data_IF_658486159752
#
_entry.id   IF_658486159752
#
_cell.length_a   1.000
_cell.length_b   1.000
_cell.length_c   1.000
_cell.angle_alpha   90.00
_cell.angle_beta   90.00
_cell.angle_gamma   90.00
#
_symmetry.space_group_name_H-M   'P 1'
#
loop_
_entity.id
_entity.type
_entity.pdbx_description
1 polymer ?
#
# COMPACT_ATOMS: atom_id res chain seq x y z
N UNK A 1 49.43 -34.33 -10.48
CA UNK A 1 48.55 -34.26 -9.99
C UNK A 1 48.28 -33.69 -8.72
N UNK A 2 48.53 -32.34 -8.49
CA UNK A 2 47.73 -31.85 -7.07
C UNK A 2 46.59 -31.12 -7.43
N UNK A 3 45.75 -31.71 -6.63
CA UNK A 3 44.08 -31.58 -6.11
C UNK A 3 44.41 -30.18 -5.98
N UNK A 4 43.06 -29.66 -6.67
CA UNK A 4 41.90 -29.07 -6.88
C UNK A 4 42.10 -27.90 -5.58
N UNK A 5 42.26 -26.95 -5.92
CA UNK A 5 41.24 -25.79 -5.02
C UNK A 5 40.06 -25.44 -5.38
N UNK A 6 38.98 -25.95 -4.38
CA UNK A 6 38.02 -25.76 -4.03
C UNK A 6 37.54 -24.52 -3.44
N UNK A 7 37.66 -23.57 -4.76
CA UNK A 7 36.89 -22.27 -4.38
C UNK A 7 35.39 -22.33 -4.19
N UNK A 8 34.97 -22.43 -3.00
CA UNK A 8 33.49 -21.99 -2.67
C UNK A 8 33.24 -20.43 -2.65
N UNK A 9 33.23 -20.10 -3.80
CA UNK A 9 32.57 -18.75 -3.58
C UNK A 9 30.90 -18.92 -3.01
N UNK A 10 30.94 -18.34 -1.65
CA UNK A 10 29.64 -18.21 -1.34
C UNK A 10 29.05 -16.77 -1.56
N UNK A 11 28.14 -16.88 -2.68
CA UNK A 11 27.18 -16.03 -3.29
C UNK A 11 26.31 -15.64 -2.07
N UNK A 12 26.21 -14.86 -1.29
CA UNK A 12 25.67 -14.56 -0.34
C UNK A 12 24.16 -13.95 -0.87
N UNK A 13 23.72 -14.84 -1.44
CA UNK A 13 21.73 -13.85 -1.92
C UNK A 13 21.48 -12.85 -0.35
N UNK A 14 21.63 -11.81 -1.09
CA UNK A 14 20.87 -10.63 -0.08
C UNK A 14 19.41 -11.30 -0.47
N UNK A 15 18.84 -11.75 0.25
CA UNK A 15 17.50 -11.72 0.18
C UNK A 15 17.15 -10.20 0.71
N UNK A 16 17.15 -9.00 0.17
CA UNK A 16 16.28 -7.74 0.60
C UNK A 16 15.95 -7.86 1.83
N UNK A 17 16.29 -7.29 3.04
CA UNK A 17 16.04 -7.18 4.15
C UNK A 17 14.47 -6.90 4.29
N UNK A 18 13.93 -8.15 4.96
CA UNK A 18 12.25 -7.96 5.00
C UNK A 18 11.74 -7.23 5.96
N UNK A 19 11.08 -5.55 5.58
CA UNK A 19 11.19 -4.77 6.96
C UNK A 19 10.36 -5.16 7.87
N UNK A 20 9.61 -6.53 7.25
CA UNK A 20 7.98 -6.41 8.15
C UNK A 20 7.71 -8.49 7.50
N UNK A 21 8.60 -8.97 8.13
CA UNK A 21 8.56 -10.65 8.39
C UNK A 21 6.75 -10.83 8.25
N UNK A 22 6.20 -11.89 7.20
CA UNK A 22 5.11 -12.09 7.28
C UNK A 22 4.37 -11.13 6.41
N UNK A 23 4.50 -9.90 6.16
CA UNK A 23 3.76 -9.18 4.94
C UNK A 23 3.73 -10.04 3.80
N UNK A 24 2.98 -9.24 2.83
CA UNK A 24 2.29 -9.50 1.70
C UNK A 24 2.88 -8.77 0.36
N UNK A 25 3.13 -7.58 0.88
CA UNK A 25 3.76 -6.31 0.13
C UNK A 25 5.27 -6.33 0.17
N UNK A 26 5.83 -5.59 -1.20
CA UNK A 26 7.40 -5.61 -1.40
C UNK A 26 7.65 -4.97 -0.90
N UNK A 27 9.12 -4.82 -0.17
CA UNK A 27 10.16 -3.83 0.17
C UNK A 27 9.72 -2.41 -0.74
N UNK A 28 9.88 -2.58 -1.96
CA UNK A 28 9.50 -1.60 -2.33
C UNK A 28 8.04 -0.75 -2.44
N UNK A 29 6.94 -1.70 -2.27
CA UNK A 29 5.56 -1.21 -2.10
C UNK A 29 5.55 -0.50 -0.47
N UNK A 30 6.62 -0.72 0.06
CA UNK A 30 6.48 0.14 1.65
C UNK A 30 7.22 1.26 1.51
N UNK A 31 8.21 1.10 0.58
CA UNK A 31 8.98 2.29 0.57
C UNK A 31 7.97 3.41 -0.78
N UNK A 32 7.20 2.80 -1.66
CA UNK A 32 6.93 3.86 -2.05
C UNK A 32 4.96 4.55 -1.54
N UNK A 33 4.67 3.83 -1.02
CA UNK A 33 3.57 4.37 0.11
C UNK A 33 3.83 5.49 1.28
N UNK A 34 5.46 4.92 2.12
CA UNK A 34 6.09 6.00 3.06
C UNK A 34 6.21 6.99 2.34
N UNK A 35 6.94 7.12 1.20
CA UNK A 35 7.48 8.19 -0.03
C UNK A 35 6.34 8.96 -0.15
N UNK A 36 5.93 8.71 -0.67
CA UNK A 36 4.62 9.43 -1.16
C UNK A 36 3.37 9.86 -0.25
N UNK A 37 3.55 9.27 0.78
CA UNK A 37 3.12 10.21 2.32
C UNK A 37 3.48 11.12 2.52
N UNK A 38 5.05 11.41 3.16
CA UNK A 38 5.80 11.81 3.67
C UNK A 38 6.08 13.19 2.57
N UNK A 39 6.18 12.95 1.03
CA UNK A 39 6.24 13.89 0.33
C UNK A 39 4.79 14.68 0.36
N UNK A 40 3.77 14.55 0.39
CA UNK A 40 3.04 14.92 0.59
C UNK A 40 2.51 15.76 1.85
N UNK A 41 3.07 15.44 2.96
CA UNK A 41 3.06 15.73 4.04
C UNK A 41 3.84 17.21 4.15
N UNK A 42 5.73 17.11 3.68
CA UNK A 42 6.20 17.77 3.30
C UNK A 42 6.06 18.86 2.34
N UNK A 43 5.52 18.95 1.41
CA UNK A 43 4.71 19.88 0.34
C UNK A 43 3.27 20.84 1.50
N UNK A 44 2.96 20.04 1.97
CA UNK A 44 1.68 20.95 3.01
C UNK A 44 2.15 21.46 4.16
N UNK A 45 3.90 20.98 4.50
CA UNK A 45 4.31 21.75 5.70
C UNK A 45 4.96 22.49 5.44
N UNK A 46 5.19 22.70 4.01
CA UNK A 46 6.21 23.97 3.09
C UNK A 46 5.25 24.60 2.60
N UNK A 47 3.90 25.04 2.42
CA UNK A 47 2.60 25.94 1.81
C UNK A 47 3.00 25.66 0.59
N UNK A 48 3.49 24.79 0.05
CA UNK A 48 3.86 24.48 -1.55
C UNK A 48 2.77 23.74 -2.48
N UNK A 49 1.49 23.41 -1.32
CA UNK A 49 0.56 22.49 -1.69
C UNK A 49 -0.46 22.94 -2.49
N UNK A 50 -1.17 22.80 -3.54
CA UNK A 50 -2.64 23.39 -4.22
C UNK A 50 -3.67 22.04 -4.24
N UNK A 51 -4.62 22.33 -3.69
CA UNK A 51 -5.64 21.18 -3.91
C UNK A 51 -7.28 22.02 -4.54
N UNK A 52 -7.83 20.96 -5.30
CA UNK A 52 -9.04 21.59 -5.88
C UNK A 52 -8.81 23.24 -6.28
N UNK A 53 -7.31 23.54 -6.86
CA UNK A 53 -7.39 25.39 -7.18
C UNK A 53 -7.35 25.77 -5.88
N UNK A 54 -7.41 25.67 -4.71
CA UNK A 54 -7.22 26.23 -3.24
C UNK A 54 -5.47 25.84 -3.07
N UNK A 55 -5.20 26.76 -2.05
CA UNK A 55 -4.12 26.70 -1.77
C UNK A 55 -4.16 26.28 -0.06
N UNK A 56 -3.25 24.56 0.30
CA UNK A 56 -3.86 24.48 1.35
C UNK A 56 -2.38 25.07 2.33
N UNK A 57 -2.56 25.24 3.41
CA UNK A 57 -2.27 26.39 4.72
C UNK A 57 -0.82 25.24 5.18
N UNK A 58 -0.01 26.48 4.99
CA UNK A 58 1.40 25.68 5.86
C UNK A 58 0.97 25.01 7.56
N UNK A 59 1.67 24.19 7.48
CA UNK A 59 1.56 23.38 8.77
C UNK A 59 3.36 23.51 9.14
N UNK A 60 3.43 24.25 10.58
CA UNK A 60 4.48 24.33 11.41
C UNK A 60 4.99 23.00 11.99
N UNK A 61 4.26 21.67 12.39
CA UNK A 61 4.34 20.98 13.47
C UNK A 61 3.66 19.51 12.54
N UNK A 62 4.26 19.40 11.20
CA UNK A 62 4.10 18.12 10.64
C UNK A 62 5.02 17.06 10.54
N UNK A 63 4.70 15.76 11.55
CA UNK A 63 5.97 14.87 12.04
C UNK A 63 6.25 14.20 10.12
N UNK A 64 7.26 13.54 10.84
CA UNK A 64 7.41 12.69 9.53
C UNK A 64 7.08 11.15 9.93
N UNK A 65 6.28 10.62 8.88
CA UNK A 65 5.75 9.36 9.15
C UNK A 65 6.78 8.00 8.88
N UNK A 66 6.85 6.91 9.90
CA UNK A 66 7.72 5.76 9.82
C UNK A 66 6.90 4.59 9.31
N UNK A 67 7.55 3.82 8.67
CA UNK A 67 6.78 2.24 8.79
C UNK A 67 6.71 1.77 9.67
N UNK A 68 5.81 0.67 10.15
CA UNK A 68 5.37 0.28 11.43
C UNK A 68 4.51 -1.38 10.49
N UNK A 69 5.19 -2.23 10.97
CA UNK A 69 5.06 -3.65 10.82
C UNK A 69 3.89 -3.80 11.25
N UNK A 70 3.66 -3.68 12.52
CA UNK A 70 2.18 -4.09 13.61
C UNK A 70 0.93 -3.28 12.40
N UNK A 71 1.27 -2.29 12.15
CA UNK A 71 0.02 -1.60 11.42
C UNK A 71 -0.43 -2.15 9.75
N UNK A 72 1.10 -2.62 9.39
CA UNK A 72 1.28 -3.53 8.11
C UNK A 72 0.65 -4.82 8.31
N UNK A 73 0.54 -5.21 9.02
CA UNK A 73 -0.17 -6.81 9.17
C UNK A 73 -1.38 -6.19 9.71
N UNK A 74 -2.13 -5.84 10.09
CA UNK A 74 -3.01 -5.31 10.82
C UNK A 74 -4.06 -5.09 9.58
N UNK A 75 -3.66 -4.03 8.29
CA UNK A 75 -4.39 -3.76 7.50
C UNK A 75 -4.08 -5.12 6.29
N UNK A 76 -3.42 -5.63 6.49
CA UNK A 76 -3.62 -6.95 5.62
C UNK A 76 -4.31 -8.09 6.29
N UNK A 77 -4.52 -7.81 7.52
CA UNK A 77 -5.21 -9.22 7.93
C UNK A 77 -7.13 -8.95 7.36
N UNK A 78 -6.90 -6.93 8.03
CA UNK A 78 -8.24 -6.54 7.28
C UNK A 78 -8.58 -6.64 5.94
N UNK A 79 -7.54 -6.00 4.85
CA UNK A 79 -7.97 -6.80 3.62
C UNK A 79 -8.38 -7.63 2.95
N UNK A 80 -7.53 -8.98 4.15
CA UNK A 80 -8.24 -10.53 3.96
C UNK A 80 -9.25 -10.67 3.79
N UNK A 81 -9.70 -10.25 5.58
CA UNK A 81 -11.17 -10.56 5.89
C UNK A 81 -12.13 -9.99 5.32
N UNK A 82 -12.03 -8.35 5.06
CA UNK A 82 -13.20 -7.85 4.23
C UNK A 82 -13.80 -8.31 3.24
N UNK A 83 -13.22 -9.55 2.58
CA UNK A 83 -13.25 -9.76 1.45
C UNK A 83 -14.02 -8.71 0.43
N UNK A 84 -12.96 -8.03 0.07
CA UNK A 84 -12.81 -6.80 -0.92
C UNK A 84 -13.72 -5.79 -0.34
N UNK A 85 -14.89 -5.95 0.56
CA UNK A 85 -15.80 -5.09 0.95
C UNK A 85 -14.75 -3.61 0.99
N UNK A 86 -15.63 -2.99 0.40
CA UNK A 86 -14.90 -1.17 1.02
C UNK A 86 -15.72 -0.47 2.42
N UNK A 87 -15.10 -0.96 3.51
CA UNK A 87 -15.84 -1.00 4.95
C UNK A 87 -14.29 -1.04 5.81
N UNK A 88 -14.84 0.47 6.58
CA UNK A 88 -13.82 0.45 7.68
C UNK A 88 -14.07 -0.71 9.02
N UNK A 89 -13.13 -0.90 9.81
CA UNK A 89 -13.61 -1.86 11.28
C UNK A 89 -14.51 -1.16 11.73
N UNK A 90 -15.37 -1.91 11.85
CA UNK A 90 -16.47 -0.73 13.02
C UNK A 90 -15.53 -0.89 14.31
N UNK A 91 -14.67 -1.53 14.82
CA UNK A 91 -13.71 -1.51 16.13
C UNK A 91 -12.31 -1.80 15.74
N UNK A 92 -11.26 -1.09 16.05
CA UNK A 92 -10.28 -0.62 16.19
C UNK A 92 -9.19 -0.50 17.24
N UNK A 93 -8.53 -1.70 17.14
CA UNK A 93 -7.21 -1.39 18.28
C UNK A 93 -6.67 -0.12 18.26
N UNK A 94 -6.86 0.41 19.51
CA UNK A 94 -6.52 2.13 19.96
C UNK A 94 -6.79 3.00 18.91
N UNK A 95 -6.14 4.05 19.09
CA UNK A 95 -6.33 5.06 18.04
C UNK A 95 -6.06 4.97 16.32
N UNK A 96 -6.12 3.78 16.04
CA UNK A 96 -5.60 3.57 14.78
C UNK A 96 -6.35 4.57 13.41
N UNK A 97 -6.37 5.49 12.75
CA UNK A 97 -6.67 5.82 11.69
C UNK A 97 -6.51 4.78 10.13
N UNK A 98 -7.34 4.83 9.38
CA UNK A 98 -7.67 3.86 8.49
C UNK A 98 -8.42 4.72 7.16
N UNK A 99 -7.36 4.20 6.04
CA UNK A 99 -8.10 4.99 4.65
C UNK A 99 -7.55 3.25 3.98
N UNK A 100 -9.28 3.43 2.95
CA UNK A 100 -9.31 2.54 1.76
C UNK A 100 -9.22 2.98 0.75
N UNK A 101 -8.51 1.78 -0.33
CA UNK A 101 -8.95 2.02 -1.63
C UNK A 101 -9.05 1.04 -2.40
N UNK A 102 -9.96 0.65 -3.50
CA UNK A 102 -9.66 -0.33 -4.40
C UNK A 102 -10.43 0.20 -5.68
N UNK A 103 -9.67 -0.41 -6.30
CA UNK A 103 -9.75 -0.37 -7.74
C UNK A 103 -9.98 -1.48 -9.01
N UNK A 104 -11.10 -1.43 -9.17
CA UNK A 104 -11.76 -2.15 -10.21
C UNK A 104 -11.51 -2.71 -11.73
N UNK A 105 -10.92 -3.63 -12.14
CA UNK A 105 -10.39 -3.43 -13.36
C UNK A 105 -11.32 -4.83 -14.27
N UNK A 106 -12.23 -4.10 -14.28
CA UNK A 106 -13.55 -4.78 -14.74
C UNK A 106 -13.33 -5.68 -16.28
N UNK A 107 -13.40 -6.71 -16.59
CA UNK A 107 -13.26 -6.70 -18.38
C UNK A 107 -14.64 -6.51 -19.42
N UNK A 108 -13.75 -6.22 -20.31
CA UNK A 108 -14.77 -5.50 -21.44
C UNK A 108 -15.62 -3.77 -20.69
N UNK A 109 -15.96 -3.42 -21.51
CA UNK A 109 -16.80 -2.64 -21.66
C UNK A 109 -18.12 -3.00 -22.85
N UNK A 110 -18.99 -3.09 -22.26
CA UNK A 110 -20.21 -3.65 -23.31
C UNK A 110 -20.31 -1.81 -23.79
N UNK A 111 -20.49 -1.40 -25.07
CA UNK A 111 -20.90 -0.22 -25.68
C UNK A 111 -21.88 -0.47 -26.20
N UNK A 112 -22.99 0.23 -25.94
CA UNK A 112 -23.82 0.96 -26.47
C UNK A 112 -25.24 -0.10 -27.03
N UNK A 113 -26.57 -0.11 -26.20
CA UNK A 113 -27.08 0.29 -26.75
C UNK A 113 -28.45 -1.20 -27.00
N UNK A 114 -28.57 -2.28 -26.23
CA UNK A 114 -29.36 -3.20 -26.30
C UNK A 114 -30.50 -3.27 -24.96
N UNK A 115 -31.70 -2.73 -25.02
CA UNK A 115 -32.54 -2.89 -24.44
C UNK A 115 -32.87 -4.08 -23.85
N UNK A 116 -33.29 -4.40 -22.36
CA UNK A 116 -33.47 -5.90 -22.34
C UNK A 116 -32.68 -6.81 -22.16
N UNK A 117 -32.10 -6.90 -20.66
CA UNK A 117 -32.01 -9.00 -20.36
C UNK A 117 -31.85 -9.22 -19.03
N UNK A 118 -32.53 -8.65 -17.92
CA UNK A 118 -32.71 -9.11 -16.70
C UNK A 118 -31.85 -10.41 -16.81
N UNK A 119 -30.56 -11.06 -15.60
CA UNK A 119 -30.20 -11.84 -15.98
C UNK A 119 -30.99 -12.96 -14.80
N UNK A 120 -31.36 -13.64 -15.30
CA UNK A 120 -32.05 -14.74 -14.71
C UNK A 120 -30.59 -15.60 -13.67
N UNK A 121 -30.76 -15.75 -12.93
CA UNK A 121 -30.32 -16.71 -11.47
C UNK A 121 -29.93 -17.94 -12.18
N UNK A 122 -28.88 -18.73 -11.96
CA UNK A 122 -28.94 -20.45 -12.08
C UNK A 122 -27.00 -20.41 -11.25
#
# INVERSE_FOLDING_TARGET
NPFLALLLLAVSVHAGEDWCPGGKITQADREALLNGHNSLRSRIAQGSMTANGIAVPQASNMARMKWDCEQELHAQKWSESANCEMKHHSARPGDQGENLYLSWKGGKAYTTGDEDSTPTED
#
